data_IF_366801439922
#
_entry.id   IF_366801439922
#
_cell.length_a   1.000
_cell.length_b   1.000
_cell.length_c   1.000
_cell.angle_alpha   90.00
_cell.angle_beta   90.00
_cell.angle_gamma   90.00
#
_symmetry.space_group_name_H-M   'P 1'
#
loop_
_entity.id
_entity.type
_entity.pdbx_description
1 polymer ?
#
# COMPACT_ATOMS: atom_id res chain seq x y z
N UNK A 1 26.32 -8.29 22.97
CA UNK A 1 27.15 -8.27 21.58
C UNK A 1 26.22 -9.17 20.77
N UNK A 2 26.08 -10.89 21.37
CA UNK A 2 24.76 -11.36 20.70
C UNK A 2 23.66 -10.94 20.33
N UNK A 3 22.84 -10.28 21.83
CA UNK A 3 21.51 -9.69 21.63
C UNK A 3 21.64 -8.80 20.37
N UNK A 4 22.61 -7.37 20.62
CA UNK A 4 22.92 -6.39 19.41
C UNK A 4 22.56 -7.10 17.76
N UNK A 5 23.63 -8.09 17.54
CA UNK A 5 23.47 -9.03 16.58
C UNK A 5 21.84 -9.43 15.78
N UNK A 6 21.22 -9.43 17.50
CA UNK A 6 19.87 -10.38 16.68
C UNK A 6 19.16 -9.38 16.49
N UNK A 7 18.94 -8.38 17.23
CA UNK A 7 18.46 -7.09 16.86
C UNK A 7 18.64 -6.35 15.50
N UNK A 8 19.66 -6.13 15.32
CA UNK A 8 20.13 -5.84 14.05
C UNK A 8 19.69 -6.67 13.15
N UNK A 9 19.98 -7.76 13.59
CA UNK A 9 19.28 -8.72 12.16
C UNK A 9 17.59 -9.08 12.16
N UNK A 10 17.07 -9.23 13.02
CA UNK A 10 15.56 -8.53 13.12
C UNK A 10 14.81 -7.38 12.14
N UNK A 11 15.35 -6.57 12.64
CA UNK A 11 15.49 -5.37 11.89
C UNK A 11 15.34 -5.00 10.65
N UNK A 12 17.06 -5.46 9.95
CA UNK A 12 17.20 -6.08 8.84
C UNK A 12 15.83 -6.91 8.14
N UNK A 13 15.53 -8.12 8.73
CA UNK A 13 14.72 -8.50 7.97
C UNK A 13 13.20 -7.74 8.19
N UNK A 14 13.02 -6.67 9.30
CA UNK A 14 11.53 -6.20 8.91
C UNK A 14 11.70 -4.85 7.52
N UNK A 15 12.96 -4.30 7.74
CA UNK A 15 12.96 -3.46 6.92
C UNK A 15 13.40 -4.13 5.26
N UNK A 16 13.76 -5.07 4.99
CA UNK A 16 13.42 -5.40 3.38
C UNK A 16 12.32 -5.87 3.60
N UNK A 17 11.33 -6.27 4.47
CA UNK A 17 10.15 -6.35 3.62
C UNK A 17 9.42 -5.24 3.45
N UNK A 18 9.74 -4.50 4.40
CA UNK A 18 8.82 -3.19 4.21
C UNK A 18 9.49 -2.61 2.45
N UNK A 19 11.04 -2.51 2.10
CA UNK A 19 11.51 -2.03 1.14
C UNK A 19 10.64 -3.05 0.54
N UNK A 20 10.29 -4.07 -0.18
CA UNK A 20 9.38 -4.93 -1.06
C UNK A 20 8.07 -4.77 -1.09
N UNK A 21 7.77 -3.83 0.24
CA UNK A 21 6.50 -3.41 0.21
C UNK A 21 6.42 -2.03 -0.40
N UNK A 22 7.02 -1.48 -0.12
CA UNK A 22 7.15 0.05 -1.12
C UNK A 22 7.52 -0.41 -2.85
N UNK A 23 8.36 -1.20 -3.01
CA UNK A 23 8.65 -1.38 -4.45
C UNK A 23 7.13 -2.04 -4.89
N UNK A 24 6.53 -2.96 -4.34
CA UNK A 24 5.31 -3.38 -5.02
C UNK A 24 4.16 -2.54 -5.03
N UNK A 25 4.05 -0.99 -3.85
CA UNK A 25 2.96 -0.03 -3.99
C UNK A 25 3.38 0.40 -4.94
N UNK A 26 4.99 1.14 -5.37
CA UNK A 26 5.34 1.99 -6.21
C UNK A 26 5.15 1.42 -8.07
N UNK A 27 5.16 0.13 -7.76
CA UNK A 27 5.18 -0.12 -8.93
C UNK A 27 3.44 -0.48 -9.28
N UNK A 28 2.63 -0.84 -8.39
CA UNK A 28 1.30 -0.92 -8.78
C UNK A 28 0.60 0.21 -8.43
N UNK A 29 1.25 1.64 -8.15
CA UNK A 29 0.88 3.12 -8.30
C UNK A 29 -0.46 3.62 -9.24
N UNK A 30 -0.07 2.88 -9.97
CA UNK A 30 -1.18 3.08 -11.53
C UNK A 30 -2.18 2.29 -11.92
N UNK A 31 -2.31 1.19 -11.11
CA UNK A 31 -3.09 -0.09 -11.48
C UNK A 31 -4.39 0.11 -11.33
N UNK A 32 -5.27 0.00 -11.85
CA UNK A 32 -6.62 0.63 -11.96
C UNK A 32 -7.43 -0.79 -12.00
N UNK A 33 -6.68 -2.18 -12.59
CA UNK A 33 -7.65 -3.09 -12.54
C UNK A 33 -6.72 -4.48 -12.07
N UNK A 34 -7.87 -5.28 -11.41
CA UNK A 34 -7.31 -6.35 -10.92
C UNK A 34 -6.28 -7.55 -12.02
N UNK A 35 -5.73 -8.67 -11.52
CA UNK A 35 -5.19 -9.95 -12.36
C UNK A 35 -6.54 -10.51 -13.35
N UNK A 36 -7.52 -10.60 -12.70
CA UNK A 36 -8.96 -11.32 -13.92
C UNK A 36 -9.31 -9.85 -15.14
N UNK A 37 -8.64 -8.70 -14.92
CA UNK A 37 -9.16 -7.53 -15.84
C UNK A 37 -10.25 -6.36 -15.19
N UNK A 38 -10.97 -6.94 -13.99
CA UNK A 38 -11.94 -6.44 -13.08
C UNK A 38 -11.52 -5.14 -12.63
N UNK A 39 -12.56 -4.11 -12.70
CA UNK A 39 -12.29 -2.81 -12.39
C UNK A 39 -11.48 -2.70 -10.32
N UNK A 40 -10.69 -2.72 -9.95
CA UNK A 40 -10.70 -3.07 -8.75
C UNK A 40 -9.29 -2.60 -8.60
N UNK A 41 -8.88 -1.36 -7.99
CA UNK A 41 -7.46 -0.96 -8.07
C UNK A 41 -6.37 -1.30 -7.17
N UNK A 42 -5.40 -1.22 -7.51
CA UNK A 42 -4.80 -1.92 -6.35
C UNK A 42 -4.95 -1.14 -4.82
N UNK A 43 -4.50 -1.66 -3.89
CA UNK A 43 -4.63 -1.51 -2.29
C UNK A 43 -3.16 -1.42 -1.86
N UNK A 44 -2.83 0.03 -1.18
CA UNK A 44 -1.63 -0.10 -0.83
C UNK A 44 -1.23 -1.32 0.23
N UNK A 45 -0.30 -1.72 0.67
CA UNK A 45 0.11 -2.72 1.17
C UNK A 45 1.08 -2.26 2.45
N UNK A 46 0.55 -2.50 3.77
CA UNK A 46 1.54 -2.03 4.63
C UNK A 46 1.95 -3.18 5.75
N UNK A 47 3.55 -3.20 6.30
CA UNK A 47 3.91 -3.80 7.17
C UNK A 47 3.35 -3.49 8.77
N UNK A 48 2.68 -4.48 9.51
CA UNK A 48 2.69 -4.44 11.04
C UNK A 48 3.77 -4.93 11.50
N UNK A 49 4.81 -4.05 12.44
CA UNK A 49 5.68 -3.74 13.27
C UNK A 49 5.12 -4.61 14.42
N UNK A 50 5.32 -5.48 15.29
CA UNK A 50 5.84 -5.56 16.67
C UNK A 50 6.90 -5.70 17.12
N UNK A 51 6.59 -5.20 18.43
CA UNK A 51 8.67 -5.71 18.96
C UNK A 51 8.48 -7.03 19.90
N UNK A 52 9.98 -7.71 19.33
CA UNK A 52 10.16 -8.73 19.90
C UNK A 52 10.06 -9.70 18.46
N UNK A 53 10.73 -11.58 18.63
CA UNK A 53 10.71 -12.19 18.26
C UNK A 53 10.58 -13.45 18.48
N UNK A 54 10.48 -14.53 17.97
CA UNK A 54 10.08 -16.00 18.75
C UNK A 54 11.28 -15.93 19.85
N UNK A 55 10.34 -16.48 21.16
CA UNK A 55 11.62 -16.65 22.21
C UNK A 55 12.60 -15.62 22.94
N UNK A 56 12.15 -14.06 22.35
CA UNK A 56 12.80 -12.70 22.90
C UNK A 56 11.87 -11.75 22.89
N UNK A 57 11.60 -10.86 23.73
CA UNK A 57 10.79 -9.55 23.51
C UNK A 57 11.89 -8.08 23.61
N UNK A 58 13.18 -8.89 23.04
CA UNK A 58 14.27 -7.98 22.20
C UNK A 58 14.38 -8.10 20.67
N UNK A 59 14.28 -6.96 19.49
CA UNK A 59 14.12 -6.99 18.14
C UNK A 59 12.63 -6.26 17.13
N UNK A 60 12.36 -6.95 16.54
CA UNK A 60 11.41 -6.42 15.58
C UNK A 60 10.88 -7.47 15.01
N UNK A 61 9.62 -8.09 14.71
CA UNK A 61 9.11 -8.68 13.74
C UNK A 61 7.82 -8.18 13.10
N UNK A 62 7.80 -8.61 11.53
CA UNK A 62 6.57 -8.19 10.82
C UNK A 62 6.01 -9.41 11.18
N UNK A 63 4.34 -8.85 12.01
CA UNK A 63 3.29 -9.93 11.99
C UNK A 63 2.26 -10.13 10.81
N UNK A 64 2.11 -9.44 9.98
CA UNK A 64 1.01 -9.39 9.03
C UNK A 64 1.45 -8.31 8.07
N UNK A 65 0.75 -8.23 6.59
CA UNK A 65 0.86 -7.25 5.57
C UNK A 65 -0.35 -6.86 5.36
N UNK A 66 -1.07 -5.95 5.67
CA UNK A 66 -2.37 -5.14 5.36
C UNK A 66 -2.38 -4.56 4.70
N UNK A 67 -3.88 -4.56 3.60
CA UNK A 67 -4.31 -3.45 2.74
C UNK A 67 -5.01 -2.15 3.46
N UNK A 68 -4.68 -1.10 2.80
CA UNK A 68 -5.09 -0.09 3.65
C UNK A 68 -6.62 0.16 3.38
N UNK A 69 -6.65 0.61 4.02
CA UNK A 69 -8.40 1.15 4.22
C UNK A 69 -8.56 2.62 3.66
N UNK A 70 -7.75 3.32 3.24
CA UNK A 70 -8.16 4.70 2.62
C UNK A 70 -8.55 4.43 1.10
N UNK A 71 -9.23 5.51 0.91
CA UNK A 71 -10.32 5.59 -0.16
C UNK A 71 -9.25 5.32 -1.33
N UNK A 72 -9.89 5.08 -2.65
CA UNK A 72 -9.18 4.71 -4.23
C UNK A 72 -9.32 6.82 -4.15
N UNK A 73 -8.14 6.77 -4.70
CA UNK A 73 -7.67 8.47 -5.45
C UNK A 73 -8.85 8.36 -6.74
N UNK A 74 -9.99 9.45 -6.74
CA UNK A 74 -10.17 10.20 -8.19
C UNK A 74 -9.62 10.87 -8.97
N UNK A 75 -9.58 10.85 -10.40
CA UNK A 75 -8.85 11.42 -11.02
C UNK A 75 -9.52 11.69 -11.91
N UNK A 76 -9.72 13.13 -13.06
CA UNK A 76 -10.94 13.28 -13.37
C UNK A 76 -9.79 12.56 -15.25
N UNK A 77 -10.23 12.25 -15.98
CA UNK A 77 -9.60 11.65 -17.05
C UNK A 77 -10.50 10.95 -17.91
N UNK A 78 -11.68 11.36 -18.66
CA UNK A 78 -12.92 11.42 -19.03
C UNK A 78 -12.13 10.27 -20.12
N UNK A 79 -11.19 9.86 -21.05
CA UNK A 79 -10.65 9.23 -22.02
C UNK A 79 -10.10 8.22 -21.69
N UNK A 80 -10.40 8.00 -20.07
CA UNK A 80 -9.58 6.83 -20.10
C UNK A 80 -10.55 5.48 -19.85
N UNK A 81 -9.92 4.37 -20.36
CA UNK A 81 -11.24 3.24 -21.09
C UNK A 81 -11.31 2.79 -19.39
N UNK A 82 -11.15 2.98 -18.20
CA UNK A 82 -11.50 2.93 -17.04
C UNK A 82 -12.22 4.16 -16.04
N UNK A 83 -12.90 4.88 -16.95
CA UNK A 83 -13.61 6.03 -16.61
C UNK A 83 -14.90 5.66 -16.32
N UNK A 84 -15.48 6.18 -14.71
CA UNK A 84 -16.70 5.83 -14.79
C UNK A 84 -17.54 6.51 -15.67
N UNK A 85 -18.16 5.47 -16.33
CA UNK A 85 -19.37 5.29 -17.12
C UNK A 85 -20.70 6.17 -16.17
N UNK A 86 -21.67 6.75 -17.12
CA UNK A 86 -23.24 6.61 -16.66
C UNK A 86 -23.43 5.64 -16.92
N UNK A 87 -23.40 4.62 -17.44
CA UNK A 87 -24.06 2.91 -17.94
C UNK A 87 -24.18 1.98 -16.74
N UNK A 88 -23.00 2.43 -16.14
CA UNK A 88 -22.50 1.52 -14.93
C UNK A 88 -23.22 1.75 -14.07
N UNK A 89 -24.30 3.26 -13.85
CA UNK A 89 -24.70 3.27 -12.58
C UNK A 89 -26.27 3.42 -12.65
N UNK A 90 -26.46 3.54 -14.25
CA UNK A 90 -28.18 3.68 -14.76
C UNK A 90 -28.18 3.45 -16.19
N UNK A 91 -29.29 2.79 -16.16
CA UNK A 91 -30.06 2.70 -17.44
C UNK A 91 -30.92 3.29 -17.99
N UNK A 92 -30.75 4.12 -19.00
CA UNK A 92 -31.29 5.51 -19.81
C UNK A 92 -32.40 4.58 -20.38
N UNK A 93 -33.55 5.40 -20.84
CA UNK A 93 -34.72 4.74 -21.54
C UNK A 93 -34.10 5.92 -22.71
N UNK A 94 -34.92 5.74 -23.87
CA UNK A 94 -34.96 6.82 -25.32
C UNK A 94 -35.46 8.36 -24.82
N UNK A 95 -35.83 8.32 -23.66
CA UNK A 95 -36.00 9.84 -23.13
C UNK A 95 -35.00 10.50 -22.28
N UNK A 96 -34.27 9.50 -21.45
CA UNK A 96 -33.41 9.95 -21.22
C UNK A 96 -33.40 9.92 -19.53
N UNK A 97 -34.80 9.41 -18.94
CA UNK A 97 -34.97 8.72 -18.15
C UNK A 97 -34.13 7.57 -16.81
N UNK A 98 -34.02 7.23 -15.97
CA UNK A 98 -33.44 6.20 -15.04
C UNK A 98 -34.55 5.11 -15.14
N UNK A 99 -34.22 3.86 -16.49
CA UNK A 99 -35.12 2.92 -16.18
C UNK A 99 -34.62 1.75 -14.85
N UNK A 100 -33.57 1.86 -14.18
CA UNK A 100 -32.97 1.17 -13.48
C UNK A 100 -31.69 1.28 -12.54
N UNK A 101 -31.47 0.98 -11.69
CA UNK A 101 -30.62 1.50 -10.39
C UNK A 101 -30.20 0.26 -10.25
N UNK A 102 -28.52 -0.08 -10.11
CA UNK A 102 -28.35 -1.38 -9.75
C UNK A 102 -28.30 -1.77 -8.24
N UNK A 103 -28.44 -0.82 -7.36
CA UNK A 103 -28.49 -1.07 -6.13
C UNK A 103 -29.58 -0.48 -5.51
N UNK A 104 -30.48 -0.99 -4.91
CA UNK A 104 -31.61 -0.43 -3.76
C UNK A 104 -30.94 0.76 -2.99
N UNK A 105 -29.91 0.09 -2.52
CA UNK A 105 -29.44 1.87 -1.51
C UNK A 105 -29.74 3.33 -2.42
N UNK A 106 -29.90 3.25 -3.98
CA UNK A 106 -29.65 4.72 -4.69
C UNK A 106 -30.92 4.73 -4.91
N UNK A 107 -32.15 3.72 -4.79
CA UNK A 107 -33.88 4.01 -5.28
C UNK A 107 -34.41 5.20 -4.14
N UNK A 108 -33.71 5.19 -2.98
CA UNK A 108 -34.30 6.22 -1.91
C UNK A 108 -33.74 7.62 -2.19
N UNK A 109 -32.70 7.79 -3.38
CA UNK A 109 -32.45 8.97 -3.42
C UNK A 109 -33.61 9.81 -4.81
N UNK A 110 -33.69 11.27 -4.53
CA UNK A 110 -34.95 12.02 -5.64
C UNK A 110 -33.60 11.93 -7.15
N UNK A 111 -34.09 11.36 -8.07
CA UNK A 111 -33.67 11.54 -9.73
C UNK A 111 -32.69 12.44 -10.00
N UNK A 112 -33.16 13.70 -9.36
CA UNK A 112 -32.05 14.91 -9.45
C UNK A 112 -30.67 14.90 -8.85
N UNK A 113 -31.04 14.66 -6.97
CA UNK A 113 -30.03 13.77 -6.28
C UNK A 113 -28.92 13.06 -6.91
N UNK A 114 -29.55 11.84 -7.51
CA UNK A 114 -28.77 11.05 -7.81
C UNK A 114 -27.96 11.44 -9.18
N UNK A 115 -28.72 11.98 -9.79
CA UNK A 115 -28.00 12.32 -11.25
C UNK A 115 -26.61 13.65 -11.03
N UNK A 116 -26.74 14.40 -10.08
CA UNK A 116 -25.97 15.12 -9.38
C UNK A 116 -24.70 14.64 -8.86
N UNK A 117 -25.24 13.29 -7.96
CA UNK A 117 -23.90 12.21 -7.91
C UNK A 117 -23.40 11.49 -8.46
N UNK A 118 -24.18 11.37 -9.90
CA UNK A 118 -23.31 10.85 -10.67
C UNK A 118 -22.51 11.42 -11.63
N UNK A 119 -23.08 12.62 -12.22
CA UNK A 119 -22.63 13.44 -12.64
C UNK A 119 -21.04 13.73 -12.00
N UNK A 120 -21.15 14.00 -11.11
CA UNK A 120 -20.37 14.04 -10.24
C UNK A 120 -19.03 13.60 -10.26
N UNK A 121 -19.34 12.40 -11.17
CA UNK A 121 -17.95 11.23 -10.69
C UNK A 121 -17.97 10.26 -12.41
N UNK A 122 -18.92 10.84 -13.11
CA UNK A 122 -18.67 10.88 -14.91
C UNK A 122 -17.16 11.07 -15.15
N UNK A 123 -16.52 10.34 -15.69
CA UNK A 123 -15.07 10.98 -16.71
C UNK A 123 -14.06 10.95 -15.17
N UNK A 124 -14.22 10.19 -14.21
CA UNK A 124 -13.24 9.97 -13.30
C UNK A 124 -12.67 8.23 -13.11
N UNK A 125 -11.59 7.99 -13.05
CA UNK A 125 -11.27 7.43 -12.58
C UNK A 125 -10.55 6.76 -11.27
N UNK A 126 -10.66 5.52 -11.20
CA UNK A 126 -10.54 5.12 -9.44
C UNK A 126 -8.76 4.60 -9.55
N UNK A 127 -8.07 5.43 -9.09
CA UNK A 127 -6.63 5.10 -8.76
C UNK A 127 -6.05 4.36 -7.70
N UNK A 128 -5.03 3.39 -6.93
CA UNK A 128 -5.08 3.27 -5.66
C UNK A 128 -4.38 4.30 -5.40
N UNK A 129 -4.69 4.52 -3.99
CA UNK A 129 -4.36 5.59 -3.00
C UNK A 129 -2.76 5.19 -2.44
N UNK A 130 -1.74 5.41 -3.83
CA UNK A 130 -0.18 5.45 -3.77
C UNK A 130 0.69 6.95 -3.72
N UNK A 131 0.80 7.41 -2.98
CA UNK A 131 1.72 8.40 -3.41
C UNK A 131 3.34 8.22 -3.45
N UNK A 132 3.72 8.38 -4.82
CA UNK A 132 5.21 8.07 -5.18
C UNK A 132 6.05 8.64 -4.43
N UNK A 133 5.58 10.26 -4.39
CA UNK A 133 6.44 10.94 -3.52
C UNK A 133 6.98 10.33 -2.08
N UNK A 134 5.57 10.21 -1.06
CA UNK A 134 5.76 9.16 -0.34
C UNK A 134 6.61 8.19 0.09
N UNK A 135 6.00 7.21 -0.46
CA UNK A 135 6.63 5.32 -0.80
C UNK A 135 8.13 5.73 -1.23
N UNK A 136 8.98 7.02 -1.91
CA UNK A 136 9.71 7.14 -2.17
C UNK A 136 10.89 7.72 -0.83
N UNK A 137 10.17 8.21 -0.06
CA UNK A 137 10.42 8.72 1.11
C UNK A 137 10.76 7.88 1.85
N UNK A 138 10.10 7.31 2.47
CA UNK A 138 9.93 6.24 2.90
C UNK A 138 10.89 5.06 3.02
N UNK A 139 10.97 4.52 1.61
CA UNK A 139 12.07 3.82 0.61
C UNK A 139 13.00 4.33 1.44
N UNK A 140 13.66 5.86 1.47
CA UNK A 140 14.91 6.41 1.44
C UNK A 140 14.96 6.17 2.97
N UNK A 141 14.29 6.33 3.58
CA UNK A 141 14.28 6.05 5.06
C UNK A 141 14.60 4.54 5.43
N UNK A 142 13.75 3.77 5.21
CA UNK A 142 13.85 2.26 5.55
C UNK A 142 15.11 1.84 4.47
N UNK A 143 16.02 2.04 3.81
CA UNK A 143 17.22 2.09 3.27
C UNK A 143 18.35 2.11 4.01
N UNK A 144 18.54 3.66 4.62
CA UNK A 144 19.08 4.23 5.37
C UNK A 144 19.25 3.39 6.55
N UNK A 145 17.70 2.90 7.37
CA UNK A 145 18.02 2.29 8.61
C UNK A 145 18.65 0.72 8.69
N UNK A 146 18.37 -0.04 7.28
CA UNK A 146 19.23 -0.80 6.90
C UNK A 146 20.69 -0.70 6.92
N UNK A 147 20.71 0.21 6.04
CA UNK A 147 22.40 0.45 5.88
C UNK A 147 22.55 0.62 7.50
N UNK A 148 22.60 1.96 7.92
CA UNK A 148 22.58 1.72 9.87
C UNK A 148 23.08 -0.01 9.92
N UNK A 149 21.60 -0.04 10.31
CA UNK A 149 21.92 -1.48 10.92
C UNK A 149 23.18 -3.11 10.53
N UNK A 150 23.39 -2.72 9.04
CA UNK A 150 24.35 -3.55 8.43
C UNK A 150 26.02 -3.23 9.09
N UNK A 151 25.82 -1.80 9.21
CA UNK A 151 26.90 -0.86 10.16
C UNK A 151 27.21 -1.35 11.18
N UNK A 152 25.91 -1.65 12.23
CA UNK A 152 26.29 -2.02 13.27
C UNK A 152 26.83 -3.53 13.17
N UNK A 153 26.45 -4.55 12.67
CA UNK A 153 26.55 -5.61 12.25
C UNK A 153 28.15 -5.98 11.94
N UNK A 154 28.32 -5.20 11.15
CA UNK A 154 30.15 -5.05 10.96
C UNK A 154 30.78 -4.76 12.08
N UNK A 155 30.55 -3.52 12.58
CA UNK A 155 31.34 -3.14 13.65
C UNK A 155 31.29 -3.93 14.91
N UNK A 156 30.36 -4.82 15.30
CA UNK A 156 30.08 -5.78 16.16
C UNK A 156 31.06 -6.88 15.71
N UNK A 157 30.73 -7.33 14.31
CA UNK A 157 31.82 -8.51 14.05
C UNK A 157 33.11 -8.32 14.34
N UNK A 158 33.36 -6.87 13.97
CA UNK A 158 35.04 -6.66 13.84
C UNK A 158 35.10 -6.76 15.72
N UNK A 159 34.70 -6.41 16.23
CA UNK A 159 34.98 -6.14 17.90
C UNK A 159 34.96 -7.64 18.63
N UNK A 160 34.17 -8.68 18.13
CA UNK A 160 33.89 -9.86 18.48
C UNK A 160 35.27 -10.76 17.67
N UNK A 161 36.05 -10.55 16.77
CA UNK A 161 36.92 -10.91 16.20
C UNK A 161 38.38 -10.34 16.71
N UNK A 162 38.16 -9.25 17.18
CA UNK A 162 39.41 -8.76 17.84
C UNK A 162 39.44 -9.48 19.27
N UNK A 163 38.33 -9.21 19.92
CA UNK A 163 38.39 -10.03 21.72
C UNK A 163 39.12 -11.67 21.61
N UNK A 164 38.41 -12.02 20.12
CA UNK A 164 39.31 -13.50 19.75
C UNK A 164 40.31 -13.43 19.85
N UNK A 165 41.42 -12.68 18.93
CA UNK A 165 42.50 -12.28 19.16
C UNK A 165 43.43 -12.32 20.23
N UNK A 166 42.59 -11.95 21.07
CA UNK A 166 43.37 -11.40 22.76
C UNK A 166 43.16 -12.83 23.21
N UNK A 167 42.24 -13.29 23.34
CA UNK A 167 41.97 -14.66 24.02
C UNK A 167 42.76 -16.20 23.46
N UNK A 168 42.39 -15.95 22.50
CA UNK A 168 43.69 -17.05 21.47
C UNK A 168 45.65 -16.90 22.02
#
# INVERSE_FOLDING_TARGET
MFQTMDLSASALSAERIRLNLIANNLANANTTRDAHGSRAPYRRLLAVFEPGREGSPLGVRVTDIVESDEAPRLQFDPNHPDAIKAEEFYKLDARGQITSTPRDEYAALSQEAFRRMVDGKLGYVEYPNVDPVREMADAVLASRAYEANVAVLQTTKTLISQSLRIVA
#
